data_IF_812836125524
#
_entry.id   IF_812836125524
#
_cell.length_a   1.000
_cell.length_b   1.000
_cell.length_c   1.000
_cell.angle_alpha   90.00
_cell.angle_beta   90.00
_cell.angle_gamma   90.00
#
_symmetry.space_group_name_H-M   'P 1'
#
loop_
_entity.id
_entity.type
_entity.pdbx_description
1 polymer ?
#
# COMPACT_ATOMS: atom_id res chain seq x y z
N UNK A 1 21.35 14.28 -9.18
CA UNK A 1 20.95 13.30 -9.43
C UNK A 1 20.16 13.80 -11.39
N UNK A 2 20.35 12.79 -12.21
CA UNK A 2 20.12 13.06 -13.51
C UNK A 2 18.84 12.79 -13.32
N UNK A 3 17.82 13.00 -14.13
CA UNK A 3 16.16 13.10 -14.17
C UNK A 3 16.21 11.56 -14.66
N UNK A 4 16.98 10.82 -16.17
CA UNK A 4 17.13 9.51 -16.10
C UNK A 4 17.43 8.42 -15.11
N UNK A 5 18.02 8.89 -14.00
CA UNK A 5 18.04 7.65 -12.78
C UNK A 5 16.92 7.73 -12.33
N UNK A 6 16.03 8.83 -12.09
CA UNK A 6 14.68 9.33 -11.13
C UNK A 6 13.66 8.18 -12.32
N UNK A 7 13.78 8.30 -13.37
CA UNK A 7 12.53 7.23 -14.17
C UNK A 7 12.89 6.19 -14.55
N UNK A 8 14.51 5.70 -14.25
CA UNK A 8 14.68 3.99 -14.06
C UNK A 8 14.41 3.47 -12.89
N UNK A 9 14.49 4.54 -12.14
CA UNK A 9 14.22 3.85 -10.62
C UNK A 9 12.97 3.33 -10.26
N UNK A 10 11.89 4.59 -11.29
CA UNK A 10 10.54 4.47 -10.93
C UNK A 10 10.19 3.56 -11.56
N UNK A 11 10.50 3.14 -12.76
CA UNK A 11 10.05 2.34 -14.02
C UNK A 11 11.02 0.59 -13.45
N UNK A 12 11.79 0.99 -12.61
CA UNK A 12 12.28 -0.86 -11.96
C UNK A 12 10.86 -0.98 -10.98
N UNK A 13 10.81 -0.27 -9.88
CA UNK A 13 9.74 -0.17 -8.61
C UNK A 13 8.41 -0.50 -9.60
N UNK A 14 7.74 -0.17 -10.71
CA UNK A 14 6.39 -0.52 -11.29
C UNK A 14 6.93 -1.65 -11.95
N UNK A 15 8.27 -2.12 -12.33
CA UNK A 15 8.52 -3.78 -13.17
C UNK A 15 8.54 -4.85 -11.48
N UNK A 16 9.18 -4.75 -10.70
CA UNK A 16 9.39 -5.57 -9.36
C UNK A 16 7.58 -5.24 -8.66
N UNK A 17 7.01 -4.77 -8.93
CA UNK A 17 6.11 -4.43 -8.82
C UNK A 17 4.21 -5.75 -9.19
N UNK A 18 4.77 -5.63 -10.02
CA UNK A 18 4.24 -6.73 -11.10
C UNK A 18 4.27 -7.84 -10.72
N UNK A 19 5.89 -8.85 -10.10
CA UNK A 19 5.92 -9.53 -9.28
C UNK A 19 5.45 -9.99 -8.05
N UNK A 20 5.82 -9.00 -7.45
CA UNK A 20 4.98 -8.28 -6.10
C UNK A 20 4.02 -9.19 -5.61
N UNK A 21 3.10 -8.18 -6.94
CA UNK A 21 1.39 -8.18 -7.26
C UNK A 21 0.88 -9.76 -7.03
N UNK A 22 1.71 -10.62 -8.16
CA UNK A 22 1.56 -12.14 -8.51
C UNK A 22 1.56 -12.80 -7.17
N UNK A 23 3.23 -12.85 -6.77
CA UNK A 23 3.05 -13.23 -5.49
C UNK A 23 2.26 -12.91 -4.25
N UNK A 24 1.65 -11.75 -4.09
CA UNK A 24 0.93 -11.70 -3.69
C UNK A 24 -0.75 -12.25 -3.45
N UNK A 25 -1.05 -12.55 -4.23
CA UNK A 25 -2.21 -12.96 -5.17
C UNK A 25 -2.34 -14.39 -4.75
N UNK A 26 -1.14 -15.48 -5.36
CA UNK A 26 -0.70 -16.63 -5.47
C UNK A 26 -0.76 -16.99 -3.70
N UNK A 27 0.09 -16.22 -2.41
CA UNK A 27 0.36 -16.39 -0.62
C UNK A 27 -1.41 -16.60 -0.75
N UNK A 28 -2.23 -15.41 -1.22
CA UNK A 28 -3.47 -15.88 -0.17
C UNK A 28 -4.26 -16.92 -1.03
N UNK A 29 -4.27 -17.87 -1.95
CA UNK A 29 -5.06 -18.74 -2.18
C UNK A 29 -5.43 -19.59 -1.16
N UNK A 30 -4.34 -20.44 0.00
CA UNK A 30 -5.03 -21.11 0.30
C UNK A 30 -5.07 -20.84 2.06
N UNK A 31 -4.92 -19.50 2.25
CA UNK A 31 -5.22 -18.84 3.65
C UNK A 31 -6.41 -17.90 3.08
N UNK A 32 -6.81 -17.40 5.19
CA UNK A 32 -7.65 -16.48 4.94
C UNK A 32 -7.38 -15.20 5.08
N UNK A 33 -7.85 -14.61 3.84
CA UNK A 33 -7.56 -13.30 3.05
C UNK A 33 -7.36 -12.11 3.99
N UNK A 34 -8.71 -12.14 4.89
CA UNK A 34 -9.07 -11.06 6.00
C UNK A 34 -7.94 -11.06 6.71
N UNK A 35 -7.62 -12.19 7.03
CA UNK A 35 -5.92 -12.24 8.33
C UNK A 35 -5.08 -11.49 7.20
N UNK A 36 -4.39 -12.04 6.52
CA UNK A 36 -3.38 -11.75 5.54
C UNK A 36 -3.33 -10.71 5.04
N UNK A 37 -4.86 -9.68 4.43
CA UNK A 37 -4.74 -8.44 3.86
C UNK A 37 -4.33 -7.36 5.74
N UNK A 38 -5.05 -7.73 5.98
CA UNK A 38 -4.78 -7.36 7.61
C UNK A 38 -3.53 -7.14 7.96
N UNK A 39 -2.77 -8.31 8.04
CA UNK A 39 -1.41 -8.47 8.72
C UNK A 39 -0.49 -7.23 7.29
N UNK A 40 -1.13 -7.61 6.08
CA UNK A 40 0.11 -7.00 4.74
C UNK A 40 0.10 -5.55 5.35
N UNK A 41 -1.60 -4.94 5.56
CA UNK A 41 -1.59 -3.43 5.90
C UNK A 41 -0.75 -3.09 7.08
N UNK A 42 -0.77 -3.67 8.16
CA UNK A 42 0.47 -3.29 9.28
C UNK A 42 1.61 -3.29 8.98
N UNK A 43 2.21 -4.51 8.24
CA UNK A 43 3.91 -4.40 7.44
C UNK A 43 3.55 -3.46 7.01
N UNK A 44 3.21 -2.86 6.27
CA UNK A 44 3.13 -1.66 5.72
C UNK A 44 3.55 -0.68 5.86
N UNK A 45 2.33 -0.15 7.51
CA UNK A 45 2.50 0.76 8.01
C UNK A 45 4.24 0.97 8.66
N UNK A 46 4.45 -0.45 9.27
CA UNK A 46 5.86 -0.35 9.48
C UNK A 46 6.65 0.12 8.62
N UNK A 47 6.45 -0.72 7.58
CA UNK A 47 7.58 0.10 6.32
C UNK A 47 7.60 1.25 5.80
N UNK A 48 6.57 1.79 5.78
CA UNK A 48 6.48 3.64 5.48
C UNK A 48 7.45 4.31 6.41
N UNK A 49 7.19 3.84 8.30
CA UNK A 49 8.04 4.15 9.22
C UNK A 49 9.63 4.18 9.34
N UNK A 50 10.06 2.96 8.72
CA UNK A 50 11.48 2.10 8.50
C UNK A 50 11.80 3.47 7.85
N UNK A 51 10.87 3.56 6.31
CA UNK A 51 11.56 4.36 4.95
C UNK A 51 11.44 5.67 5.23
N UNK A 52 10.73 6.17 5.90
CA UNK A 52 10.57 7.86 6.44
C UNK A 52 11.59 8.16 7.28
N UNK A 53 12.11 7.06 8.19
CA UNK A 53 13.51 7.22 9.36
C UNK A 53 14.47 6.93 8.55
N UNK A 54 14.87 6.43 7.12
CA UNK A 54 15.73 5.88 6.87
C UNK A 54 16.84 7.02 6.06
N UNK A 55 15.61 8.29 5.86
CA UNK A 55 16.32 9.31 5.20
C UNK A 55 17.53 10.20 5.94
N UNK A 56 17.36 9.94 7.38
CA UNK A 56 17.87 10.79 8.04
C UNK A 56 19.43 10.53 7.74
N UNK A 57 19.58 8.80 7.43
CA UNK A 57 20.89 8.02 7.51
C UNK A 57 21.66 8.40 6.39
N UNK A 58 21.03 8.06 4.95
CA UNK A 58 21.83 7.73 3.86
C UNK A 58 20.55 8.23 2.80
N UNK A 59 20.72 8.65 1.55
CA UNK A 59 19.72 8.76 0.22
C UNK A 59 20.02 7.27 -0.36
N UNK A 60 20.93 6.57 -0.32
CA UNK A 60 21.06 4.90 -0.53
C UNK A 60 20.04 4.04 0.12
N UNK A 61 20.42 4.15 1.69
CA UNK A 61 19.40 3.67 2.23
C UNK A 61 18.11 4.11 1.68
N UNK A 62 17.33 4.84 2.20
CA UNK A 62 16.32 5.25 1.80
C UNK A 62 15.84 4.83 0.27
N UNK A 63 16.40 4.63 -0.73
CA UNK A 63 16.42 4.40 -2.01
C UNK A 63 15.56 2.34 -1.78
N UNK A 64 17.04 2.21 -1.11
CA UNK A 64 16.55 1.05 -0.77
C UNK A 64 15.26 0.63 -0.38
N UNK A 65 15.12 1.19 0.89
CA UNK A 65 13.42 0.87 1.47
C UNK A 65 12.39 1.86 0.96
N UNK A 66 12.89 2.15 -0.05
CA UNK A 66 11.74 2.26 -0.51
C UNK A 66 11.07 1.33 -2.14
N UNK A 67 12.18 1.05 -2.69
CA UNK A 67 11.98 -0.21 -3.44
C UNK A 67 11.42 -1.10 -2.50
N UNK A 68 11.78 -1.62 -1.52
CA UNK A 68 11.15 -2.87 -0.73
C UNK A 68 9.64 -2.11 -0.08
N UNK A 69 9.17 -0.73 0.44
CA UNK A 69 8.09 -0.18 0.52
C UNK A 69 6.94 -0.34 -0.25
N UNK A 70 7.48 0.04 -1.74
CA UNK A 70 6.75 -0.30 -3.05
C UNK A 70 6.38 -1.56 -2.81
N UNK A 71 7.32 -2.57 -2.76
CA UNK A 71 6.98 -4.01 -3.26
C UNK A 71 6.08 -4.62 -2.45
N UNK A 72 5.25 -4.10 -0.70
CA UNK A 72 5.09 -4.39 -0.23
C UNK A 72 3.70 -4.06 -0.29
N UNK A 73 3.11 -2.21 -0.56
CA UNK A 73 2.03 -1.77 -1.08
C UNK A 73 1.66 -2.90 -2.18
N UNK A 74 1.93 -2.96 -3.38
CA UNK A 74 1.63 -3.79 -4.41
C UNK A 74 1.54 -5.12 -3.95
N UNK A 75 2.27 -5.81 -3.42
CA UNK A 75 1.83 -7.04 -3.08
C UNK A 75 0.66 -7.22 -2.50
N UNK A 76 0.03 -6.16 -1.39
CA UNK A 76 -1.07 -6.37 -1.11
C UNK A 76 -2.48 -5.97 -1.92
N UNK A 77 -2.68 -5.42 -2.89
CA UNK A 77 -2.84 -5.08 -4.04
C UNK A 77 -3.69 -6.22 -4.47
N UNK A 78 -2.22 -6.86 -5.30
CA UNK A 78 -3.07 -8.71 -6.07
C UNK A 78 -3.66 -9.21 -5.04
N UNK A 79 -3.78 -9.40 -3.79
CA UNK A 79 -4.47 -9.81 -3.05
C UNK A 79 -6.48 -9.57 -2.88
N UNK A 80 -6.25 -8.38 -2.97
CA UNK A 80 -7.28 -7.39 -2.81
C UNK A 80 -8.26 -7.62 -3.78
N UNK A 81 -7.76 -6.82 -5.59
CA UNK A 81 -8.19 -7.72 -6.59
C UNK A 81 -8.81 -9.20 -6.71
N UNK A 82 -7.97 -9.85 -6.44
CA UNK A 82 -8.62 -11.63 -6.23
C UNK A 82 -9.41 -11.78 -5.32
N UNK A 83 -9.21 -11.25 -4.50
CA UNK A 83 -10.41 -11.04 -3.14
C UNK A 83 -11.99 -10.43 -4.11
N UNK A 84 -12.10 -9.36 -4.64
CA UNK A 84 -13.15 -8.83 -5.10
C UNK A 84 -13.55 -9.60 -6.20
N UNK A 85 -12.84 -10.31 -7.01
CA UNK A 85 -13.02 -11.52 -8.54
C UNK A 85 -13.77 -12.71 -7.64
N UNK A 86 -13.07 -13.13 -7.11
CA UNK A 86 -13.75 -14.37 -6.81
C UNK A 86 -14.72 -14.34 -5.12
N UNK A 87 -15.37 -13.39 -4.66
CA UNK A 87 -16.17 -13.01 -3.49
C UNK A 87 -17.11 -12.60 -4.06
N UNK A 88 -18.52 -13.30 -4.77
CA UNK A 88 -19.42 -12.32 -5.28
C UNK A 88 -19.80 -13.50 -6.75
N UNK A 89 -21.16 -12.84 -6.98
CA UNK A 89 -22.15 -13.48 -8.20
C UNK A 89 -21.40 -13.23 -9.65
N UNK A 90 -21.07 -14.19 -10.67
CA UNK A 90 -19.88 -13.62 -11.71
C UNK A 90 -20.64 -12.59 -12.06
N UNK A 91 -21.86 -12.68 -12.65
CA UNK A 91 -22.38 -11.25 -13.02
C UNK A 91 -21.97 -9.78 -12.85
N UNK A 92 -21.70 -9.92 -11.59
CA UNK A 92 -21.48 -8.81 -10.98
C UNK A 92 -19.63 -8.06 -10.95
N UNK A 93 -19.02 -9.15 -11.24
CA UNK A 93 -17.36 -9.36 -11.14
C UNK A 93 -17.31 -7.66 -12.00
N UNK A 94 -17.28 -7.31 -13.30
CA UNK A 94 -17.38 -6.25 -13.66
C UNK A 94 -17.12 -5.42 -13.50
N UNK A 95 -18.29 -5.39 -12.35
CA UNK A 95 -19.08 -3.72 -11.79
C UNK A 95 -18.48 -3.85 -10.37
N UNK A 96 -17.75 -4.81 -9.23
CA UNK A 96 -17.27 -4.92 -8.49
C UNK A 96 -15.56 -4.37 -8.35
N UNK A 97 -15.04 -5.34 -9.39
CA UNK A 97 -13.91 -4.74 -10.23
C UNK A 97 -13.35 -3.21 -10.76
N UNK A 98 -14.41 -2.96 -11.32
CA UNK A 98 -14.44 -1.62 -11.55
C UNK A 98 -14.34 -0.51 -10.32
N UNK A 99 -15.48 -0.76 -9.15
CA UNK A 99 -15.80 -0.18 -8.35
C UNK A 99 -14.35 0.13 -7.09
N UNK A 100 -13.75 -1.08 -7.23
CA UNK A 100 -12.21 -1.52 -6.60
C UNK A 100 -11.40 -0.71 -7.19
N UNK A 101 -11.14 -0.62 -8.36
CA UNK A 101 -10.07 -0.01 -9.14
C UNK A 101 -10.41 1.31 -8.95
N UNK A 102 -11.72 2.07 -9.25
CA UNK A 102 -12.16 3.60 -8.94
C UNK A 102 -11.28 3.87 -7.62
N UNK A 103 -11.70 3.17 -6.31
CA UNK A 103 -11.15 3.99 -5.21
C UNK A 103 -9.85 3.53 -4.86
N UNK A 104 -9.17 2.45 -5.65
CA UNK A 104 -7.71 2.66 -5.31
C UNK A 104 -7.21 4.25 -6.06
N UNK A 105 -7.52 4.45 -7.24
CA UNK A 105 -7.02 5.18 -8.46
C UNK A 105 -7.02 6.27 -7.73
N UNK A 106 -8.78 6.55 -6.74
CA UNK A 106 -8.86 7.85 -5.88
C UNK A 106 -7.94 7.93 -4.93
N UNK A 107 -7.74 7.27 -4.34
CA UNK A 107 -6.81 7.10 -2.89
C UNK A 107 -5.71 7.17 -3.57
N UNK A 108 -4.73 6.69 -4.15
CA UNK A 108 -3.59 7.26 -5.34
C UNK A 108 -3.77 8.81 -6.04
N UNK A 109 -4.80 8.97 -6.53
CA UNK A 109 -4.46 10.41 -6.94
C UNK A 109 -4.71 11.34 -5.54
N UNK A 110 -5.17 11.11 -4.25
CA UNK A 110 -4.95 11.93 -3.48
C UNK A 110 -3.67 12.55 -2.55
N UNK A 111 -2.83 10.77 -2.47
CA UNK A 111 -1.41 10.72 -2.61
C UNK A 111 -0.35 12.12 -2.46
N UNK A 112 -0.53 12.03 -3.87
CA UNK A 112 0.73 13.56 -4.45
C UNK A 112 0.38 14.66 -3.54
N UNK A 113 -1.01 14.90 -3.76
CA UNK A 113 -1.75 16.26 -3.32
C UNK A 113 -0.75 16.51 -1.81
N UNK A 114 -1.29 15.46 -1.14
CA UNK A 114 -1.28 15.51 0.10
C UNK A 114 0.25 15.42 0.98
N UNK A 115 0.98 14.35 0.04
CA UNK A 115 2.06 14.78 0.30
C UNK A 115 2.90 16.32 -0.46
N UNK A 116 2.54 16.90 -1.50
CA UNK A 116 2.77 17.98 -1.59
C UNK A 116 2.39 18.86 -0.71
N UNK A 117 1.16 19.14 -0.22
CA UNK A 117 0.75 20.34 1.04
C UNK A 117 1.74 20.23 2.12
N UNK A 118 2.06 18.67 2.42
CA UNK A 118 3.20 18.43 3.57
C UNK A 118 4.42 18.74 3.46
N UNK A 119 5.29 19.01 2.04
CA UNK A 119 6.92 19.46 1.95
C UNK A 119 6.34 20.89 1.64
N UNK A 120 5.60 21.22 1.50
CA UNK A 120 5.28 23.02 1.48
C UNK A 120 5.37 23.52 2.49
N UNK A 121 4.47 23.01 3.80
CA UNK A 121 4.28 23.73 5.10
C UNK A 121 5.23 22.80 6.36
N UNK A 122 6.08 22.02 6.02
CA UNK A 122 7.09 21.64 7.43
C UNK A 122 8.74 21.51 6.47
N UNK A 123 8.85 22.86 5.58
CA UNK A 123 10.24 22.66 5.27
C UNK A 123 10.86 22.28 3.84
N UNK A 124 9.81 22.19 2.86
CA UNK A 124 10.20 21.15 1.53
C UNK A 124 11.02 19.85 1.25
N UNK A 125 11.57 20.16 0.35
CA UNK A 125 12.24 19.00 -0.13
C UNK A 125 13.54 18.52 0.52
N UNK A 126 14.49 19.44 1.60
CA UNK A 126 15.29 19.19 1.93
C UNK A 126 14.74 18.88 3.72
N UNK A 127 13.80 18.83 3.82
CA UNK A 127 13.87 18.48 5.36
C UNK A 127 13.03 17.16 5.57
N UNK A 128 13.60 16.89 6.20
CA UNK A 128 13.84 15.17 7.27
C UNK A 128 12.58 14.83 7.48
N UNK A 129 11.65 16.52 8.68
CA UNK A 129 10.56 16.08 8.96
C UNK A 129 9.38 15.63 8.14
N UNK A 130 9.48 16.61 7.24
CA UNK A 130 8.52 16.63 5.87
C UNK A 130 8.17 15.12 5.09
N UNK A 131 9.27 14.78 5.18
CA UNK A 131 9.46 13.01 4.73
C UNK A 131 9.06 12.13 5.29
N UNK A 132 9.40 12.49 6.76
CA UNK A 132 8.98 11.70 7.92
C UNK A 132 7.35 11.84 7.78
N UNK A 133 6.58 12.66 7.96
CA UNK A 133 5.02 13.19 8.36
C UNK A 133 4.75 13.07 6.59
N UNK A 134 5.22 13.07 5.85
CA UNK A 134 4.52 12.40 4.42
C UNK A 134 4.08 10.81 4.32
N UNK A 135 5.29 10.34 4.91
CA UNK A 135 5.20 8.58 4.59
C UNK A 135 4.63 8.37 5.82
N UNK A 136 4.75 9.15 6.80
CA UNK A 136 3.85 8.46 7.87
C UNK A 136 2.31 8.51 7.60
N UNK A 137 1.75 9.61 7.00
CA UNK A 137 0.63 9.87 6.77
C UNK A 137 0.07 9.28 5.72
N UNK A 138 0.59 8.70 4.89
CA UNK A 138 0.62 7.57 3.77
C UNK A 138 0.48 6.09 4.24
N UNK A 139 1.14 5.83 5.40
CA UNK A 139 1.15 4.54 6.34
C UNK A 139 0.21 4.51 6.96
N UNK A 140 -0.40 5.98 7.14
CA UNK A 140 -2.06 5.75 8.47
C UNK A 140 -2.95 4.93 7.20
N UNK A 141 -2.75 5.40 5.99
CA UNK A 141 -4.14 4.66 4.92
C UNK A 141 -3.73 2.76 5.15
N UNK A 142 -2.84 2.51 5.07
CA UNK A 142 -2.26 1.03 4.90
C UNK A 142 -2.90 0.73 6.80
N UNK A 143 -2.62 1.48 8.03
CA UNK A 143 -2.87 0.80 8.86
C UNK A 143 -4.88 0.92 9.31
N UNK A 144 -5.24 2.20 8.83
CA UNK A 144 -6.51 1.78 8.48
C UNK A 144 -7.10 0.86 7.56
N UNK A 145 -6.84 0.39 6.87
CA UNK A 145 -7.40 -0.29 5.80
C UNK A 145 -6.93 -2.09 6.64
N UNK A 146 -5.92 -2.00 7.76
CA UNK A 146 -5.59 -3.29 8.21
C UNK A 146 -6.74 -3.41 9.30
N UNK A 147 -7.29 -2.11 10.17
CA UNK A 147 -8.28 -2.35 11.24
C UNK A 147 -9.55 -2.28 10.68
N UNK A 148 -10.16 -1.85 10.04
CA UNK A 148 -11.31 -2.13 9.13
C UNK A 148 -11.33 -3.26 8.39
N UNK A 149 -10.42 -4.04 7.96
CA UNK A 149 -10.50 -5.17 7.69
C UNK A 149 -10.63 -6.08 8.87
N UNK A 150 -9.76 -6.35 9.97
CA UNK A 150 -9.80 -6.72 10.92
C UNK A 150 -11.21 -6.27 11.69
N UNK A 151 -11.87 -6.02 11.70
CA UNK A 151 -12.84 -5.33 12.59
C UNK A 151 -14.24 -6.11 11.72
N UNK A 152 -14.42 -6.18 10.60
CA UNK A 152 -15.02 -6.97 8.98
C UNK A 152 -15.14 -8.26 9.73
N UNK A 153 -13.76 -8.68 9.73
CA UNK A 153 -13.80 -10.22 10.26
C UNK A 153 -13.88 -11.07 11.52
N UNK A 154 -13.93 -10.37 12.69
CA UNK A 154 -14.20 -10.81 13.93
C UNK A 154 -15.64 -10.58 14.10
N UNK A 155 -16.05 -9.38 13.35
CA UNK A 155 -17.81 -8.85 12.86
C UNK A 155 -18.66 -10.55 12.84
N UNK A 156 -18.01 -10.75 11.63
CA UNK A 156 -18.51 -11.91 10.41
C UNK A 156 -18.78 -13.18 11.33
N UNK A 157 -17.48 -13.64 12.22
CA UNK A 157 -17.17 -14.38 12.88
C UNK A 157 -18.26 -14.98 14.17
N UNK A 158 -18.48 -13.99 14.61
CA UNK A 158 -19.16 -13.79 15.80
C UNK A 158 -20.40 -13.72 15.35
N UNK A 159 -21.18 -13.65 14.33
CA UNK A 159 -22.45 -13.88 13.46
C UNK A 159 -22.71 -14.87 13.53
N UNK A 160 -21.63 -16.25 12.84
CA UNK A 160 -21.83 -17.32 12.79
C UNK A 160 -21.63 -17.95 13.64
N UNK A 161 -21.44 -17.67 14.86
CA UNK A 161 -21.33 -18.57 15.81
C UNK A 161 -22.46 -18.66 17.20
N UNK A 162 -23.03 -17.55 16.08
CA UNK A 162 -24.83 -17.36 17.13
C UNK A 162 -25.64 -17.93 16.49
#
# INVERSE_FOLDING_TARGET
MTDAFIANAIGLMGFLGIFASIYGARYCINKDRAKVVSKMGLICFVGSIITAISFWYSFWLALLMLFIYNALIVLDSGSLTTGVVINGKPEDRGVRLALHSMVGFFGGALGGPIVGLILDNFGGQSSHIAWFLSFFCLGLGSLLSSLVVKHYYFSKNNEQNR
#
